data_IF_088812213421
#
_entry.id   IF_088812213421
#
_cell.length_a   1.000
_cell.length_b   1.000
_cell.length_c   1.000
_cell.angle_alpha   90.00
_cell.angle_beta   90.00
_cell.angle_gamma   90.00
#
_symmetry.space_group_name_H-M   'P 1'
#
loop_
_entity.id
_entity.type
_entity.pdbx_description
1 polymer ?
#
# COMPACT_ATOMS: atom_id res chain seq x y z
N UNK A 1 -62.49 -44.14 41.84
CA UNK A 1 -61.89 -44.46 40.81
C UNK A 1 -61.32 -44.26 39.96
N UNK A 2 -59.99 -43.65 39.96
CA UNK A 2 -58.85 -42.62 39.05
C UNK A 2 -58.99 -41.19 38.87
N UNK A 3 -58.22 -40.27 39.83
CA UNK A 3 -57.57 -39.16 39.27
C UNK A 3 -56.65 -39.03 38.27
N UNK A 4 -56.89 -38.63 36.86
CA UNK A 4 -55.88 -38.60 36.00
C UNK A 4 -55.09 -37.32 35.96
N UNK A 5 -53.56 -37.59 36.42
CA UNK A 5 -53.02 -36.36 36.60
C UNK A 5 -52.04 -36.49 35.13
N UNK A 6 -52.43 -35.18 34.35
CA UNK A 6 -51.89 -34.96 33.25
C UNK A 6 -50.41 -34.46 33.57
N UNK A 7 -49.68 -35.28 32.76
CA UNK A 7 -47.63 -34.89 33.36
C UNK A 7 -47.10 -33.99 31.63
N UNK A 8 -47.43 -32.48 32.28
CA UNK A 8 -46.88 -31.41 31.17
C UNK A 8 -45.33 -31.55 30.81
N UNK A 9 -44.59 -32.34 30.17
CA UNK A 9 -43.54 -32.21 29.71
C UNK A 9 -42.66 -31.09 29.81
N UNK A 10 -41.93 -30.58 30.18
CA UNK A 10 -41.35 -29.40 29.83
C UNK A 10 -40.37 -29.30 28.48
N UNK A 11 -40.18 -28.78 27.55
CA UNK A 11 -39.64 -28.56 25.99
C UNK A 11 -38.30 -28.23 26.78
N UNK A 12 -37.52 -28.98 26.59
CA UNK A 12 -35.76 -28.64 26.55
C UNK A 12 -36.08 -27.54 25.80
N UNK A 13 -35.60 -26.43 25.89
CA UNK A 13 -35.31 -25.69 25.30
C UNK A 13 -33.89 -25.97 24.87
N UNK A 14 -33.56 -26.52 23.77
CA UNK A 14 -32.15 -26.26 23.29
C UNK A 14 -31.70 -25.38 23.51
N UNK A 15 -30.66 -24.79 24.45
CA UNK A 15 -29.54 -24.11 24.64
C UNK A 15 -28.72 -23.40 23.37
N UNK A 16 -29.37 -22.39 22.57
CA UNK A 16 -28.42 -21.82 21.80
C UNK A 16 -26.63 -21.74 22.31
N UNK A 17 -25.85 -22.73 21.93
CA UNK A 17 -25.09 -22.43 21.89
C UNK A 17 -24.19 -21.66 21.48
N UNK A 18 -23.90 -20.68 22.02
CA UNK A 18 -23.35 -18.97 21.22
C UNK A 18 -22.05 -19.75 20.93
N UNK A 19 -21.56 -19.90 19.77
CA UNK A 19 -20.80 -20.33 19.34
C UNK A 19 -19.29 -19.35 19.69
N UNK A 20 -18.93 -19.41 20.89
CA UNK A 20 -17.38 -18.98 20.62
C UNK A 20 -16.39 -18.95 19.88
N UNK A 21 -17.20 -17.96 18.79
CA UNK A 21 -15.77 -18.18 17.73
C UNK A 21 -14.55 -17.68 18.34
N UNK A 22 -13.52 -18.11 18.49
CA UNK A 22 -12.15 -17.73 18.40
C UNK A 22 -11.71 -17.31 17.22
N UNK A 23 -11.29 -15.59 17.31
CA UNK A 23 -10.64 -14.94 15.97
C UNK A 23 -9.47 -15.67 16.27
N UNK A 24 -9.36 -15.88 15.01
CA UNK A 24 -7.83 -16.34 14.70
C UNK A 24 -7.60 -15.75 13.71
N UNK A 25 -5.82 -15.51 13.93
CA UNK A 25 -5.05 -14.27 13.29
C UNK A 25 -4.43 -14.93 12.04
N UNK A 26 -4.11 -14.02 10.91
CA UNK A 26 -3.14 -15.00 9.82
C UNK A 26 -1.59 -14.83 10.44
N UNK A 27 -1.33 -15.83 10.06
CA UNK A 27 0.42 -16.40 9.99
C UNK A 27 1.43 -15.18 9.86
N UNK A 28 2.01 -14.95 10.64
CA UNK A 28 2.97 -13.50 10.38
C UNK A 28 2.42 -12.21 10.26
N UNK A 29 1.58 -12.07 10.32
CA UNK A 29 0.06 -11.36 10.02
C UNK A 29 -0.71 -10.69 11.05
N UNK A 30 -0.45 -10.64 12.09
CA UNK A 30 -1.15 -10.42 13.56
C UNK A 30 -2.73 -9.43 13.48
N UNK A 31 -2.35 -8.46 12.73
CA UNK A 31 -3.33 -7.64 12.36
C UNK A 31 -4.62 -7.74 11.16
N UNK A 32 -4.66 -9.09 10.48
CA UNK A 32 -5.52 -9.87 9.69
C UNK A 32 -6.41 -10.78 9.99
N UNK A 33 -7.51 -10.49 10.74
CA UNK A 33 -8.23 -11.85 11.43
C UNK A 33 -9.03 -12.50 9.81
N UNK A 34 -9.27 -13.49 10.29
CA UNK A 34 -9.51 -14.84 9.68
C UNK A 34 -10.69 -15.17 10.12
N UNK A 35 -11.91 -15.25 9.88
CA UNK A 35 -13.41 -15.62 10.32
C UNK A 35 -13.61 -16.73 8.89
N UNK A 36 -14.13 -18.24 9.68
CA UNK A 36 -14.22 -19.08 8.73
C UNK A 36 -15.89 -18.78 8.02
N UNK A 37 -15.75 -18.52 6.81
CA UNK A 37 -17.41 -18.47 6.21
C UNK A 37 -18.04 -19.66 5.77
N UNK A 38 -19.17 -19.69 5.85
CA UNK A 38 -20.00 -20.19 5.70
C UNK A 38 -20.40 -21.21 4.49
N UNK A 39 -19.49 -20.85 3.43
CA UNK A 39 -19.43 -21.07 2.34
C UNK A 39 -19.80 -22.93 1.36
N UNK A 40 -20.60 -23.10 1.09
CA UNK A 40 -20.21 -24.26 0.40
C UNK A 40 -18.82 -25.34 0.10
N UNK A 41 -18.05 -24.26 -0.20
CA UNK A 41 -16.48 -24.35 -0.76
C UNK A 41 -15.57 -24.39 0.47
N UNK A 42 -16.14 -23.81 1.67
CA UNK A 42 -14.87 -24.03 2.42
C UNK A 42 -14.01 -22.67 2.80
N UNK A 43 -14.50 -21.71 3.53
CA UNK A 43 -13.31 -20.46 2.83
C UNK A 43 -13.50 -19.68 4.16
N UNK A 44 -12.65 -18.43 4.22
CA UNK A 44 -11.88 -17.62 4.91
C UNK A 44 -12.27 -16.42 4.92
N UNK A 45 -12.88 -15.19 5.38
CA UNK A 45 -12.93 -14.09 5.34
C UNK A 45 -11.87 -13.57 5.80
N UNK A 46 -11.36 -12.30 5.27
CA UNK A 46 -9.82 -11.80 5.81
C UNK A 46 -10.60 -10.30 6.16
N UNK A 47 -10.52 -9.58 7.19
CA UNK A 47 -10.97 -8.73 8.16
C UNK A 47 -9.89 -8.03 8.99
N UNK A 48 -9.82 -6.48 8.67
CA UNK A 48 -8.66 -5.49 9.88
C UNK A 48 -9.39 -5.18 10.85
N UNK A 49 -10.99 -5.70 10.83
CA UNK A 49 -11.17 -5.48 12.55
C UNK A 49 -11.79 -7.29 13.30
N UNK A 50 -11.93 -7.17 14.28
CA UNK A 50 -11.74 -8.08 15.33
C UNK A 50 -13.17 -8.24 15.09
N UNK A 51 -14.35 -7.51 14.96
CA UNK A 51 -15.91 -7.34 14.81
C UNK A 51 -16.64 -8.55 14.62
N UNK A 52 -17.59 -9.29 15.54
CA UNK A 52 -18.55 -9.95 15.65
C UNK A 52 -19.58 -9.94 15.60
N UNK A 53 -20.70 -10.06 14.39
CA UNK A 53 -20.55 -10.71 13.10
C UNK A 53 -19.91 -10.02 12.28
N UNK A 54 -19.23 -10.23 11.21
CA UNK A 54 -17.84 -9.79 10.80
C UNK A 54 -19.12 -9.41 9.55
N UNK A 55 -18.91 -8.47 9.14
CA UNK A 55 -19.35 -7.63 7.43
C UNK A 55 -18.73 -7.90 6.62
N UNK A 56 -19.13 -8.22 6.04
CA UNK A 56 -18.41 -8.82 4.21
C UNK A 56 -18.12 -7.73 3.65
N UNK A 57 -18.82 -6.70 3.66
CA UNK A 57 -18.59 -5.61 2.71
C UNK A 57 -17.77 -4.56 3.13
N UNK A 58 -16.90 -4.96 4.09
CA UNK A 58 -16.03 -4.39 5.10
C UNK A 58 -14.53 -5.16 4.93
N UNK A 59 -14.74 -6.20 4.49
CA UNK A 59 -13.52 -6.93 4.75
C UNK A 59 -12.76 -7.03 3.59
N UNK A 60 -11.42 -7.36 3.81
CA UNK A 60 -10.71 -7.40 2.75
C UNK A 60 -10.99 -8.15 1.31
N UNK A 61 -11.65 -9.20 1.65
CA UNK A 61 -12.16 -10.48 0.53
C UNK A 61 -11.92 -11.53 1.56
N UNK A 62 -12.04 -12.45 0.69
CA UNK A 62 -12.36 -14.04 0.44
C UNK A 62 -11.36 -15.13 0.03
N UNK A 63 -11.00 -15.72 0.87
CA UNK A 63 -10.23 -16.90 0.27
C UNK A 63 -10.29 -18.24 1.14
N UNK A 64 -9.87 -19.30 0.02
CA UNK A 64 -9.88 -20.85 0.47
C UNK A 64 -9.31 -21.06 0.87
N UNK A 65 -7.68 -21.11 0.39
CA UNK A 65 -6.34 -21.17 1.39
C UNK A 65 -5.56 -20.42 2.02
N UNK A 66 -4.64 -20.54 3.62
CA UNK A 66 -4.65 -19.78 4.17
C UNK A 66 -2.96 -20.84 4.23
N UNK A 67 -1.51 -19.79 3.98
CA UNK A 67 -1.66 -18.32 3.28
C UNK A 67 -2.61 -18.23 2.45
N UNK A 68 -3.26 -16.66 1.63
CA UNK A 68 -3.96 -16.42 0.30
C UNK A 68 -2.61 -16.69 -0.89
N UNK A 69 -3.10 -17.23 -1.71
CA UNK A 69 -1.91 -16.50 -3.05
C UNK A 69 -3.36 -16.47 -3.99
N UNK A 70 -2.92 -15.73 -5.10
CA UNK A 70 -3.54 -14.95 -6.07
C UNK A 70 -4.71 -15.38 -6.72
N UNK A 71 -4.10 -16.57 -6.39
CA UNK A 71 -5.66 -17.75 -7.32
C UNK A 71 -6.32 -18.04 -6.47
N UNK A 72 -6.27 -18.35 -5.12
CA UNK A 72 -6.93 -18.29 -3.72
C UNK A 72 -8.09 -17.45 -3.33
N UNK A 73 -7.35 -16.05 -3.60
CA UNK A 73 -8.14 -14.96 -2.93
C UNK A 73 -8.88 -14.14 -3.86
N UNK A 74 -10.45 -13.79 -3.72
CA UNK A 74 -11.15 -13.09 -4.37
C UNK A 74 -11.17 -11.21 -3.28
N UNK A 75 -10.99 -10.41 -3.89
CA UNK A 75 -10.76 -9.31 -3.54
C UNK A 75 -12.50 -8.65 -3.33
N UNK A 76 -12.64 -7.92 -2.41
CA UNK A 76 -13.60 -7.35 -1.95
C UNK A 76 -13.48 -5.76 -3.03
N UNK A 77 -14.43 -5.42 -3.89
CA UNK A 77 -14.14 -4.27 -4.64
C UNK A 77 -14.52 -2.76 -3.50
N UNK A 78 -15.50 -3.24 -2.81
CA UNK A 78 -15.99 -2.02 -1.81
C UNK A 78 -14.72 -1.71 -0.69
N UNK A 79 -14.28 -2.63 -0.38
CA UNK A 79 -12.54 -2.41 0.56
C UNK A 79 -12.02 -1.62 -0.34
N UNK A 80 -11.58 -2.26 -1.26
CA UNK A 80 -10.66 -1.47 -2.38
C UNK A 80 -11.28 0.12 -2.54
N UNK A 81 -12.07 0.33 -2.46
CA UNK A 81 -12.94 2.18 -2.90
C UNK A 81 -12.32 2.64 -1.55
N UNK A 82 -12.59 1.80 -0.11
CA UNK A 82 -12.23 2.50 0.92
C UNK A 82 -10.83 3.03 1.34
N UNK A 83 -9.96 1.53 0.73
CA UNK A 83 -9.13 1.89 0.94
C UNK A 83 -8.33 3.06 0.23
N UNK A 84 -8.51 3.00 -1.04
CA UNK A 84 -8.21 3.82 -2.00
C UNK A 84 -8.53 5.50 -1.48
N UNK A 85 -10.05 5.85 -0.74
CA UNK A 85 -9.98 7.39 -0.28
C UNK A 85 -9.42 7.46 0.81
N UNK A 86 -9.34 6.28 1.84
CA UNK A 86 -8.43 6.83 3.02
C UNK A 86 -6.52 7.05 2.44
N UNK A 87 -6.34 6.11 1.57
CA UNK A 87 -4.91 6.87 1.16
C UNK A 87 -5.12 8.43 0.61
N UNK A 88 -5.94 8.28 -0.42
CA UNK A 88 -6.29 9.77 -0.73
C UNK A 88 -6.33 11.10 0.00
N UNK A 89 -6.69 10.61 1.64
CA UNK A 89 -6.83 11.63 2.28
C UNK A 89 -6.02 11.87 3.51
N UNK A 90 -5.04 10.51 3.65
CA UNK A 90 -4.12 10.85 4.43
C UNK A 90 -2.52 10.07 3.89
N UNK A 91 -2.50 9.91 2.59
CA UNK A 91 -0.71 9.44 2.07
C UNK A 91 -0.37 10.66 2.09
N UNK A 92 -0.37 11.72 2.12
CA UNK A 92 0.35 13.17 2.48
C UNK A 92 0.74 13.19 3.98
N UNK A 93 0.11 12.67 5.06
CA UNK A 93 0.35 12.84 6.12
C UNK A 93 1.25 11.60 6.39
N UNK A 94 1.37 10.21 6.12
CA UNK A 94 2.26 9.49 6.26
C UNK A 94 3.97 10.12 6.89
N UNK A 95 4.54 9.54 7.96
CA UNK A 95 5.94 9.61 7.82
C UNK A 95 6.57 9.33 7.23
N UNK A 96 6.21 8.37 6.71
CA UNK A 96 7.18 7.23 5.80
C UNK A 96 7.60 8.33 4.29
N UNK A 97 5.94 8.41 3.58
CA UNK A 97 5.90 8.89 2.55
C UNK A 97 6.56 10.59 2.43
N UNK A 98 6.22 11.27 3.53
CA UNK A 98 7.52 12.54 3.80
C UNK A 98 8.39 12.02 3.65
N UNK A 99 9.24 11.28 4.77
CA UNK A 99 10.31 11.30 4.68
C UNK A 99 10.78 11.12 3.02
N UNK A 100 10.38 9.93 1.99
CA UNK A 100 10.73 9.95 0.85
C UNK A 100 10.53 11.06 0.20
N UNK A 101 9.68 12.08 0.18
CA UNK A 101 9.83 13.76 -0.37
C UNK A 101 10.99 14.17 0.08
N UNK A 102 11.27 14.48 1.03
CA UNK A 102 12.46 14.86 1.74
C UNK A 102 13.54 14.68 1.10
N UNK A 103 13.86 12.87 0.88
CA UNK A 103 14.85 12.45 0.28
C UNK A 103 15.38 12.65 -1.44
N UNK A 104 13.64 12.89 -2.29
CA UNK A 104 13.67 13.13 -3.56
C UNK A 104 14.21 14.71 -4.01
N UNK A 105 13.66 15.25 -2.79
CA UNK A 105 14.27 16.59 -3.14
C UNK A 105 15.59 16.94 -3.03
N UNK A 106 16.38 16.21 -1.72
CA UNK A 106 18.06 16.58 -1.98
C UNK A 106 18.41 15.82 -2.67
N UNK A 107 18.33 14.61 -3.22
CA UNK A 107 18.77 13.66 -4.41
C UNK A 107 18.48 14.91 -6.16
N UNK A 108 17.28 15.42 -6.21
CA UNK A 108 17.32 16.20 -7.04
C UNK A 108 17.90 16.83 -7.02
N UNK A 109 17.93 18.21 -5.57
CA UNK A 109 19.30 19.36 -5.65
C UNK A 109 20.60 18.98 -6.09
N UNK A 110 21.09 17.76 -5.58
CA UNK A 110 22.44 17.05 -5.37
C UNK A 110 22.85 16.84 -7.30
N UNK A 111 21.68 16.58 -7.80
CA UNK A 111 22.19 15.89 -9.34
C UNK A 111 22.11 17.22 -10.16
N UNK A 112 21.63 18.55 -9.92
CA UNK A 112 21.14 19.67 -10.27
C UNK A 112 22.67 20.35 -11.20
N UNK A 113 23.55 19.62 -10.54
CA UNK A 113 25.05 19.99 -11.63
C UNK A 113 25.73 18.99 -12.17
N UNK A 114 25.68 18.15 -13.63
CA UNK A 114 26.96 17.36 -14.50
C UNK A 114 28.50 18.48 -13.68
N UNK A 115 28.89 18.83 -12.83
CA UNK A 115 30.00 18.89 -12.12
C UNK A 115 30.09 18.78 -11.06
N UNK A 116 29.84 17.19 -10.34
CA UNK A 116 29.75 16.79 -9.21
C UNK A 116 30.94 17.11 -8.71
N UNK A 117 31.10 17.17 -6.85
CA UNK A 117 32.14 17.98 -5.93
C UNK A 117 33.00 16.75 -5.81
N UNK A 118 33.45 15.72 -6.61
CA UNK A 118 33.92 14.66 -6.02
C UNK A 118 35.05 13.95 -6.86
N UNK A 119 35.44 14.47 -8.48
CA UNK A 119 36.13 14.45 -9.20
C UNK A 119 37.05 15.89 -9.21
N UNK A 120 38.50 14.86 -8.55
CA UNK A 120 39.53 15.80 -8.62
C UNK A 120 40.06 16.36 -9.96
N UNK A 121 40.41 17.81 -10.07
CA UNK A 121 40.64 18.39 -11.43
C UNK A 121 42.14 17.81 -11.74
N UNK A 122 41.28 16.92 -12.62
CA UNK A 122 42.50 16.51 -13.52
C UNK A 122 43.07 17.66 -14.44
N UNK A 123 43.78 17.83 -15.02
CA UNK A 123 45.15 19.01 -15.70
C UNK A 123 45.37 18.56 -17.13
N UNK A 124 43.83 18.64 -17.92
CA UNK A 124 44.29 17.96 -19.47
C UNK A 124 45.02 19.09 -19.99
N UNK A 125 46.31 18.70 -20.58
CA UNK A 125 46.88 19.67 -21.69
C UNK A 125 45.98 19.97 -22.76
N UNK A 126 46.01 21.64 -23.07
CA UNK A 126 45.49 22.25 -24.51
C UNK A 126 46.04 22.06 -25.47
N UNK A 127 46.10 21.07 -26.66
CA UNK A 127 46.75 20.93 -28.05
C UNK A 127 46.08 22.73 -28.96
N UNK A 128 46.88 23.10 -29.33
CA UNK A 128 45.80 23.96 -30.08
C UNK A 128 45.90 23.75 -31.54
N UNK A 129 44.52 23.91 -31.94
CA UNK A 129 43.54 23.88 -33.37
C UNK A 129 42.13 24.59 -33.62
N UNK A 130 42.48 25.87 -33.94
CA UNK A 130 41.67 26.94 -35.14
C UNK A 130 40.45 26.56 -34.59
N UNK A 131 39.48 27.97 -34.66
CA UNK A 131 38.62 28.46 -34.16
C UNK A 131 36.98 27.51 -34.58
N UNK A 132 35.86 27.54 -34.13
CA UNK A 132 35.52 28.01 -32.90
C UNK A 132 34.06 28.31 -33.20
N UNK A 133 33.51 28.13 -31.66
CA UNK A 133 31.26 27.94 -31.73
C UNK A 133 31.20 26.49 -32.30
N UNK A 134 30.59 25.51 -31.04
CA UNK A 134 29.86 26.04 -29.86
C UNK A 134 28.69 24.73 -29.86
N UNK A 135 28.87 23.78 -28.94
CA UNK A 135 28.19 22.85 -28.23
C UNK A 135 28.19 21.51 -28.54
N UNK A 136 28.30 20.71 -27.32
CA UNK A 136 28.92 19.61 -26.98
C UNK A 136 28.23 18.41 -28.32
N UNK A 137 29.33 17.90 -28.99
CA UNK A 137 28.58 16.68 -29.06
C UNK A 137 29.18 16.02 -27.80
N UNK A 138 28.70 14.87 -27.14
CA UNK A 138 28.75 14.22 -26.68
C UNK A 138 28.10 12.64 -26.66
N UNK A 139 28.27 12.06 -27.80
CA UNK A 139 28.02 10.33 -27.92
C UNK A 139 28.46 9.52 -27.13
N UNK A 140 28.15 9.61 -26.16
CA UNK A 140 28.23 8.61 -24.89
C UNK A 140 26.70 7.99 -24.48
N UNK A 141 27.24 6.42 -25.31
CA UNK A 141 26.21 5.31 -25.22
C UNK A 141 25.93 4.88 -23.63
N UNK A 142 24.83 6.00 -22.93
CA UNK A 142 24.89 5.80 -21.61
C UNK A 142 23.16 4.92 -21.77
N UNK A 143 22.86 4.06 -21.20
CA UNK A 143 21.79 2.93 -20.94
C UNK A 143 20.87 3.80 -20.87
N UNK A 144 19.42 3.17 -21.01
CA UNK A 144 18.45 4.14 -20.73
C UNK A 144 18.10 3.63 -18.99
N UNK A 145 19.15 3.89 -17.83
CA UNK A 145 19.19 3.73 -16.90
C UNK A 145 19.15 5.52 -16.47
N UNK A 146 19.34 6.10 -17.12
CA UNK A 146 19.08 7.67 -16.57
C UNK A 146 18.55 8.42 -16.56
N UNK A 147 17.13 7.82 -17.28
CA UNK A 147 15.51 8.47 -17.02
C UNK A 147 14.77 7.85 -15.96
N UNK A 148 15.55 7.75 -14.45
CA UNK A 148 14.84 7.46 -13.29
C UNK A 148 15.26 9.07 -12.41
N UNK A 149 15.45 10.09 -13.03
CA UNK A 149 16.27 11.45 -12.39
C UNK A 149 14.69 12.18 -11.71
N UNK A 150 14.25 11.97 -10.58
CA UNK A 150 13.30 12.68 -9.79
C UNK A 150 13.78 14.47 -10.23
N UNK A 151 12.55 14.72 -10.97
CA UNK A 151 12.52 16.42 -11.23
C UNK A 151 13.12 17.05 -12.37
N UNK A 152 12.49 17.46 -13.07
CA UNK A 152 12.36 18.09 -14.21
C UNK A 152 12.93 19.38 -13.74
N UNK A 153 14.00 19.84 -13.48
CA UNK A 153 14.64 21.49 -13.56
C UNK A 153 14.03 22.62 -12.53
N UNK A 154 13.78 21.69 -11.22
CA UNK A 154 13.39 22.44 -10.19
C UNK A 154 12.06 22.73 -10.29
N UNK A 155 10.76 21.55 -10.87
CA UNK A 155 9.48 21.90 -10.82
C UNK A 155 8.87 20.44 -9.98
N UNK A 156 9.45 20.36 -8.84
CA UNK A 156 8.96 19.40 -8.32
C UNK A 156 8.75 17.35 -8.85
N UNK A 157 8.00 16.71 -8.20
CA UNK A 157 7.70 15.31 -8.99
C UNK A 157 6.69 14.25 -8.04
N UNK A 158 6.59 13.39 -8.56
CA UNK A 158 5.95 12.37 -7.99
C UNK A 158 6.84 11.24 -7.05
N UNK A 159 6.01 11.34 -5.97
CA UNK A 159 6.33 9.93 -5.34
C UNK A 159 5.28 8.92 -5.56
N UNK A 160 5.29 7.29 -5.35
CA UNK A 160 4.38 6.41 -5.52
C UNK A 160 4.88 5.47 -3.73
N UNK A 161 3.37 5.53 -3.55
CA UNK A 161 2.92 5.67 -2.14
C UNK A 161 2.90 3.86 -2.65
N UNK A 162 4.08 2.58 -2.13
CA UNK A 162 4.23 1.50 -2.28
C UNK A 162 3.82 0.27 -1.08
N UNK A 163 3.19 -0.16 -1.38
CA UNK A 163 2.84 -1.65 -0.26
C UNK A 163 4.34 -2.24 0.46
N UNK A 164 3.70 -2.00 1.92
CA UNK A 164 5.02 -2.49 2.76
C UNK A 164 5.39 -4.06 2.74
N UNK A 165 4.68 -4.81 1.86
CA UNK A 165 4.81 -6.40 2.04
C UNK A 165 6.18 -6.63 0.86
N UNK A 166 6.91 -5.76 0.06
CA UNK A 166 7.98 -5.39 -0.71
C UNK A 166 8.39 -4.24 -0.49
N UNK A 167 9.05 -3.59 0.17
CA UNK A 167 9.69 -2.45 0.61
C UNK A 167 10.61 -2.20 -0.53
N UNK A 168 10.83 -1.28 -1.51
CA UNK A 168 11.35 -1.76 -2.64
C UNK A 168 13.29 -0.51 -2.16
N UNK A 169 14.43 -1.40 -3.00
CA UNK A 169 15.53 -0.88 -2.46
C UNK A 169 15.68 0.59 -3.06
N UNK A 170 16.51 1.16 -1.80
CA UNK A 170 16.98 2.49 -2.43
C UNK A 170 16.88 3.13 -3.50
N UNK A 171 16.21 4.22 -4.27
CA UNK A 171 16.17 4.71 -5.39
C UNK A 171 15.72 3.96 -6.48
N UNK A 172 14.58 2.65 -5.95
CA UNK A 172 13.88 2.14 -6.69
C UNK A 172 12.62 1.82 -6.33
N UNK A 173 12.09 2.24 -7.65
CA UNK A 173 10.13 2.39 -7.60
C UNK A 173 9.91 0.79 -7.55
N UNK A 174 8.59 0.64 -6.47
CA UNK A 174 7.94 -0.13 -6.21
C UNK A 174 7.31 -1.20 -8.06
N UNK A 175 6.78 -2.49 -7.66
CA UNK A 175 6.35 -2.96 -8.67
C UNK A 175 4.70 -2.53 -9.04
N UNK A 176 4.49 -2.07 -10.14
CA UNK A 176 3.52 -1.57 -10.39
C UNK A 176 2.31 -2.19 -9.24
N UNK A 177 2.09 -3.79 -9.28
CA UNK A 177 1.02 -4.50 -8.60
C UNK A 177 0.88 -3.89 -6.83
N UNK A 178 2.30 -3.63 -6.48
CA UNK A 178 2.70 -2.97 -5.79
C UNK A 178 2.55 -2.05 -4.99
N UNK A 179 2.10 -0.64 -5.97
CA UNK A 179 1.74 1.02 -5.81
C UNK A 179 0.36 1.01 -5.68
N UNK A 180 -0.08 1.61 -4.88
CA UNK A 180 -1.38 2.01 -4.56
C UNK A 180 -1.84 3.36 -5.12
N UNK A 181 -0.73 4.39 -5.29
CA UNK A 181 -0.73 5.16 -6.26
C UNK A 181 0.34 6.35 -5.85
N UNK A 182 0.44 7.55 -6.89
CA UNK A 182 1.08 8.50 -6.45
C UNK A 182 0.90 9.56 -6.23
N UNK A 183 1.57 10.69 -5.45
CA UNK A 183 1.48 11.76 -4.87
C UNK A 183 2.23 13.31 -5.33
N UNK A 184 2.07 14.15 -5.93
CA UNK A 184 2.72 15.27 -6.52
C UNK A 184 3.05 16.20 -5.40
N UNK A 185 4.89 16.33 -5.67
CA UNK A 185 5.35 16.93 -4.32
C UNK A 185 6.02 18.48 -4.82
N UNK A 186 6.27 19.63 -4.90
CA UNK A 186 6.86 20.91 -4.96
C UNK A 186 8.21 20.76 -4.93
N UNK A 187 9.11 21.48 -5.60
CA UNK A 187 10.35 21.80 -5.33
C UNK A 187 10.99 22.33 -3.98
N UNK A 188 9.92 21.96 -3.03
CA UNK A 188 10.28 21.70 -1.65
C UNK A 188 10.53 21.03 -0.69
N UNK A 189 9.65 19.78 -1.60
CA UNK A 189 9.36 18.63 -0.73
C UNK A 189 8.00 18.93 0.49
N UNK A 190 7.88 19.52 -0.19
CA UNK A 190 5.89 19.81 -0.32
C UNK A 190 5.01 19.40 -0.99
N UNK A 191 3.65 18.59 -0.45
CA UNK A 191 3.11 18.08 -0.83
C UNK A 191 2.25 18.80 -1.86
N UNK A 192 1.76 18.92 -2.85
CA UNK A 192 1.15 19.67 -3.76
C UNK A 192 -0.63 19.65 -3.10
N UNK A 193 -1.48 20.64 -2.85
CA UNK A 193 -2.57 20.83 -2.89
C UNK A 193 -2.95 20.50 -1.40
N UNK A 194 -4.54 19.95 -1.40
CA UNK A 194 -4.40 19.36 0.14
C UNK A 194 -4.10 17.94 0.34
N UNK A 195 -4.09 17.11 -0.63
CA UNK A 195 -4.15 16.37 -0.67
C UNK A 195 -3.00 15.02 -1.15
N UNK A 196 -1.83 15.92 -1.49
CA UNK A 196 -0.70 15.70 -2.77
C UNK A 196 -1.23 15.31 -3.92
N UNK A 197 -2.11 15.83 -4.14
CA UNK A 197 -2.79 15.48 -5.79
C UNK A 197 -2.66 14.07 -6.10
N UNK A 198 -2.99 13.02 -4.93
CA UNK A 198 -3.46 11.53 -5.33
C UNK A 198 -3.68 10.76 -6.27
N UNK A 199 -3.16 10.20 -7.32
CA UNK A 199 -3.47 9.43 -8.42
C UNK A 199 -3.08 7.87 -8.30
N UNK A 200 -4.57 7.27 -8.01
CA UNK A 200 -4.68 5.83 -7.83
C UNK A 200 -3.69 4.95 -9.26
N UNK A 201 -3.01 4.25 -8.54
CA UNK A 201 -1.98 3.77 -9.64
C UNK A 201 -2.81 2.45 -10.40
N UNK A 202 -4.23 1.93 -10.39
CA UNK A 202 -4.84 1.18 -11.17
C UNK A 202 -4.77 -0.07 -11.35
N UNK A 203 -3.60 -0.69 -11.13
CA UNK A 203 -2.68 -1.72 -11.27
C UNK A 203 -2.65 -2.64 -9.98
N UNK A 204 -2.84 -1.68 -8.58
CA UNK A 204 -2.73 -2.78 -7.71
C UNK A 204 -3.29 -3.65 -7.20
N UNK A 205 -2.83 -4.78 -6.54
CA UNK A 205 -3.42 -6.37 -5.59
C UNK A 205 -3.85 -5.87 -4.62
N UNK A 206 -4.56 -6.40 -3.59
CA UNK A 206 -4.34 -6.73 -2.28
C UNK A 206 -3.61 -8.05 -2.20
N UNK A 207 -3.59 -8.79 -2.82
CA UNK A 207 -2.43 -10.71 -2.96
C UNK A 207 -1.86 -10.78 -4.02
N UNK A 208 -0.63 -11.03 -3.79
CA UNK A 208 0.42 -11.08 -5.25
C UNK A 208 1.46 -12.33 -4.28
N UNK A 209 2.22 -12.91 -5.15
CA UNK A 209 3.20 -13.86 -4.82
C UNK A 209 3.62 -13.28 -3.83
N UNK A 210 4.08 -12.19 -3.23
CA UNK A 210 4.90 -11.87 -1.74
C UNK A 210 3.85 -11.78 -0.75
N UNK A 211 2.96 -12.24 -1.17
CA UNK A 211 1.71 -12.23 0.33
C UNK A 211 0.75 -11.08 -0.27
N UNK A 212 0.12 -10.83 1.25
CA UNK A 212 -0.79 -9.67 1.58
C UNK A 212 -0.94 -8.53 1.73
N UNK A 213 -2.04 -7.79 1.44
CA UNK A 213 -1.67 -5.92 1.64
C UNK A 213 -0.52 -5.63 2.79
N UNK A 214 0.49 -4.89 2.75
CA UNK A 214 1.53 -4.43 3.85
C UNK A 214 0.51 -2.74 3.97
N UNK A 215 0.29 -1.89 4.76
CA UNK A 215 0.48 -0.85 5.10
C UNK A 215 1.69 -0.26 5.98
N UNK A 216 2.00 1.05 6.01
CA UNK A 216 2.60 1.51 6.76
C UNK A 216 1.99 1.51 8.42
N UNK A 217 2.24 1.43 9.19
CA UNK A 217 1.50 1.35 10.41
C UNK A 217 0.28 3.31 10.43
N UNK A 218 0.63 4.08 10.23
CA UNK A 218 0.09 5.28 10.62
C UNK A 218 -1.53 4.69 8.79
N UNK A 219 -0.93 4.53 8.16
CA UNK A 219 -1.83 4.19 7.02
C UNK A 219 -3.05 3.19 7.47
N UNK A 220 -2.24 2.20 7.70
CA UNK A 220 -3.32 1.39 8.63
C UNK A 220 -4.02 1.47 9.61
N UNK A 221 -3.74 2.24 10.43
CA UNK A 221 -4.64 2.85 11.92
C UNK A 221 -5.83 4.20 11.60
N UNK A 222 -5.52 4.43 10.41
CA UNK A 222 -6.44 5.69 9.52
C UNK A 222 -7.02 4.50 9.04
N UNK A 223 -7.08 3.38 8.28
CA UNK A 223 -7.94 2.43 7.53
C UNK A 223 -8.89 1.80 8.65
N UNK A 224 -8.18 1.25 9.94
CA UNK A 224 -8.73 1.00 10.47
C UNK A 224 -9.94 1.66 11.51
N UNK A 225 -9.51 3.32 11.85
CA UNK A 225 -10.35 4.02 12.27
C UNK A 225 -11.74 4.01 11.24
N UNK A 226 -11.46 4.48 10.15
CA UNK A 226 -12.55 4.53 8.88
C UNK A 226 -13.22 3.38 8.90
N UNK A 227 -12.84 1.73 8.62
CA UNK A 227 -13.81 0.79 9.17
C UNK A 227 -14.40 0.78 10.01
N UNK A 228 -13.98 1.24 11.06
CA UNK A 228 -15.08 0.96 12.77
C UNK A 228 -16.21 2.32 12.23
N UNK A 229 -16.49 3.37 11.83
CA UNK A 229 -16.60 4.28 11.17
C UNK A 229 -18.02 4.14 10.52
N UNK A 230 -17.62 3.08 9.60
CA UNK A 230 -18.56 2.38 8.94
C UNK A 230 -19.29 1.30 9.31
N UNK A 231 -18.46 1.00 10.58
CA UNK A 231 -19.10 -0.38 10.95
C UNK A 231 -20.25 0.11 12.19
N UNK A 232 -20.74 1.32 12.17
CA UNK A 232 -21.59 2.18 13.35
C UNK A 232 -22.94 2.18 12.68
#
# INVERSE_FOLDING_TARGET
MATILSRSHPALRAARWTRVRFVSTLEGRPDIYTFPNASPSGGYLLSLLPSEPPKPELAIGTTTKLPPTPDSFQENPSFLKILQEVLSEHAHEDPEVKAEAKVMISTSGANLGSGGVFFAPQRGKKRPGYGGGGGAGGDSAGGASAQGGFGSGGRGGWIHVSDSRRRPEYGRIAWPEDIFGSLEVDNQGEFVGKNGNYQPSGTYRIVTLNGILGLSPFLREKLVQKLRELER
#
